data_IF_967378443658
#
_entry.id   IF_967378443658
#
_cell.length_a   1.000
_cell.length_b   1.000
_cell.length_c   1.000
_cell.angle_alpha   90.00
_cell.angle_beta   90.00
_cell.angle_gamma   90.00
#
_symmetry.space_group_name_H-M   'P 1'
#
loop_
_entity.id
_entity.type
_entity.pdbx_description
1 polymer ?
#
# COMPACT_ATOMS: atom_id res chain seq x y z
N UNK A 1 -22.62 16.06 8.56
CA UNK A 1 -22.64 16.29 9.65
C UNK A 1 -21.20 15.71 9.61
N UNK A 2 -20.28 16.58 10.30
CA UNK A 2 -19.11 16.87 10.60
C UNK A 2 -19.53 15.91 12.39
N UNK A 3 -19.11 14.53 12.58
CA UNK A 3 -18.83 14.17 13.88
C UNK A 3 -17.73 14.91 14.15
N UNK A 4 -17.70 15.53 15.48
CA UNK A 4 -16.86 16.03 16.24
C UNK A 4 -15.83 14.69 17.03
N UNK A 5 -14.92 14.03 16.31
CA UNK A 5 -14.01 13.38 16.61
C UNK A 5 -13.75 13.74 18.11
N UNK A 6 -13.67 12.84 18.83
CA UNK A 6 -13.13 13.41 20.37
C UNK A 6 -12.03 13.30 20.47
N UNK A 7 -11.04 14.77 21.14
CA UNK A 7 -9.34 14.93 20.72
C UNK A 7 -8.57 13.62 21.27
N UNK A 8 -9.18 12.88 21.76
CA UNK A 8 -8.82 11.68 22.62
C UNK A 8 -9.55 10.31 21.73
N UNK A 9 -9.45 9.84 21.02
CA UNK A 9 -10.09 8.54 20.37
C UNK A 9 -9.43 7.42 19.65
N UNK A 10 -9.69 6.31 19.35
CA UNK A 10 -9.29 5.02 18.90
C UNK A 10 -10.17 4.33 18.26
N UNK A 11 -9.93 4.32 17.09
CA UNK A 11 -10.49 3.27 15.68
C UNK A 11 -9.93 1.91 15.69
N UNK A 12 -9.99 1.05 15.73
CA UNK A 12 -9.47 -0.35 15.13
C UNK A 12 -10.48 -0.99 13.95
N UNK A 13 -9.75 -1.09 13.25
CA UNK A 13 -10.74 -1.73 11.81
C UNK A 13 -9.97 -2.88 11.17
N UNK A 14 -10.40 -3.82 10.58
CA UNK A 14 -10.43 -4.80 9.58
C UNK A 14 -10.95 -5.31 8.41
N UNK A 15 -10.33 -5.62 7.01
CA UNK A 15 -11.00 -5.65 6.23
C UNK A 15 -10.15 -7.21 5.69
N UNK A 16 -10.94 -7.72 4.65
CA UNK A 16 -11.00 -8.61 3.58
C UNK A 16 -11.19 -8.63 2.66
N UNK A 17 -10.13 -8.32 1.63
CA UNK A 17 -10.35 -8.02 0.01
C UNK A 17 -10.17 -9.65 -0.89
N UNK A 18 -10.86 -9.82 -1.48
CA UNK A 18 -10.79 -10.86 -2.58
C UNK A 18 -10.73 -10.77 -3.91
N UNK A 19 -9.43 -10.75 -4.79
CA UNK A 19 -9.19 -10.59 -6.00
C UNK A 19 -10.15 -11.95 -6.34
N UNK A 20 -10.64 -11.89 -7.60
CA UNK A 20 -10.93 -13.17 -8.51
C UNK A 20 -10.38 -13.30 -10.29
N UNK A 21 -9.95 -14.33 -10.39
CA UNK A 21 -9.44 -14.21 -11.18
C UNK A 21 -10.68 -14.20 -12.75
N UNK A 22 -10.98 -13.28 -12.80
CA UNK A 22 -12.53 -13.03 -13.73
C UNK A 22 -11.56 -12.19 -15.03
N UNK A 23 -10.51 -11.75 -15.13
CA UNK A 23 -9.58 -10.62 -16.09
C UNK A 23 -9.35 -12.14 -17.25
N UNK A 24 -9.39 -11.41 -18.46
CA UNK A 24 -8.38 -12.10 -19.46
C UNK A 24 -7.14 -12.87 -19.64
N UNK A 25 -7.16 -13.78 -19.43
CA UNK A 25 -5.85 -14.54 -19.62
C UNK A 25 -5.94 -15.41 -20.42
N UNK A 26 -4.83 -15.48 -20.79
CA UNK A 26 -3.87 -16.61 -22.04
C UNK A 26 -2.67 -17.31 -22.20
N UNK A 27 -2.38 -18.44 -21.76
CA UNK A 27 -1.34 -18.99 -20.86
C UNK A 27 -0.13 -19.03 -22.19
N UNK A 28 -0.59 -18.72 -23.59
CA UNK A 28 0.13 -18.35 -24.43
C UNK A 28 0.64 -17.01 -24.24
N UNK A 29 0.43 -16.25 -23.39
CA UNK A 29 1.27 -15.04 -23.58
C UNK A 29 1.59 -14.48 -21.38
N UNK A 30 2.83 -14.03 -21.29
CA UNK A 30 3.43 -13.73 -20.73
C UNK A 30 3.22 -12.64 -19.90
N UNK A 31 2.44 -11.40 -20.07
CA UNK A 31 1.79 -10.63 -20.06
C UNK A 31 0.32 -10.50 -20.22
N UNK A 32 -0.37 -10.77 -19.24
CA UNK A 32 -2.03 -10.61 -18.69
C UNK A 32 -2.43 -9.41 -18.24
N UNK A 33 -3.82 -8.92 -18.61
CA UNK A 33 -5.10 -8.60 -17.70
C UNK A 33 -4.95 -9.18 -16.58
N UNK A 34 -5.72 -11.03 -16.20
CA UNK A 34 -5.59 -11.53 -15.62
C UNK A 34 -4.62 -11.86 -14.70
N UNK A 35 -4.61 -12.31 -13.59
CA UNK A 35 -3.58 -13.41 -13.28
C UNK A 35 -3.48 -15.18 -13.02
N UNK A 36 -5.23 -15.35 -13.70
CA UNK A 36 -5.26 -16.49 -13.52
C UNK A 36 -5.57 -17.16 -11.79
N UNK A 37 -5.18 -16.53 -11.03
CA UNK A 37 -5.57 -16.85 -9.67
C UNK A 37 -6.03 -16.24 -8.66
N UNK A 38 -6.42 -16.35 -7.48
CA UNK A 38 -7.30 -15.81 -6.31
C UNK A 38 -6.06 -14.72 -5.73
N UNK A 39 -6.12 -13.84 -5.34
CA UNK A 39 -5.89 -13.11 -4.21
C UNK A 39 -6.46 -12.79 -3.32
N UNK A 40 -5.65 -13.06 -1.84
CA UNK A 40 -7.05 -12.70 -0.49
C UNK A 40 -5.80 -11.87 0.11
N UNK A 41 -6.60 -10.39 0.60
CA UNK A 41 -5.90 -10.14 1.73
C UNK A 41 -6.28 -9.38 2.61
N UNK A 42 -6.07 -10.05 3.68
CA UNK A 42 -6.62 -9.84 5.01
C UNK A 42 -5.42 -8.82 5.33
N UNK A 43 -6.60 -7.36 6.23
CA UNK A 43 -5.88 -6.31 6.46
C UNK A 43 -6.31 -6.04 8.34
N UNK A 44 -5.54 -5.36 8.78
CA UNK A 44 -6.19 -4.76 10.31
C UNK A 44 -5.47 -3.57 10.38
N UNK A 45 -5.91 -2.52 11.05
CA UNK A 45 -5.43 -1.77 11.83
C UNK A 45 -6.02 -0.53 12.49
N UNK A 46 -5.34 0.58 13.35
CA UNK A 46 -5.34 0.99 13.89
C UNK A 46 -5.55 2.46 13.81
N UNK A 47 -6.28 3.54 14.09
CA UNK A 47 -5.87 5.06 13.89
C UNK A 47 -5.99 5.53 15.58
N UNK A 48 -5.46 6.19 16.29
CA UNK A 48 -5.17 7.10 17.44
C UNK A 48 -4.86 8.31 16.82
N UNK A 49 -6.17 8.94 17.76
CA UNK A 49 -6.47 10.67 17.59
C UNK A 49 -6.26 11.10 19.02
N UNK A 50 -4.71 11.87 18.98
CA UNK A 50 -5.16 12.94 20.69
C UNK A 50 -4.39 13.98 20.12
N UNK A 51 -5.26 15.26 20.33
CA UNK A 51 -5.63 16.45 19.82
C UNK A 51 -4.98 16.78 18.83
N UNK A 52 -3.90 17.34 18.46
CA UNK A 52 -3.53 17.86 17.03
C UNK A 52 -2.68 16.10 16.26
N UNK A 53 -2.68 15.59 17.05
CA UNK A 53 -1.56 13.95 16.16
C UNK A 53 -2.73 12.77 15.56
N UNK A 54 -2.49 12.73 14.93
CA UNK A 54 -3.48 11.06 14.52
C UNK A 54 -2.33 10.19 14.34
N UNK A 55 -2.41 9.07 14.75
CA UNK A 55 -1.43 8.02 14.74
C UNK A 55 -2.47 7.11 14.03
N UNK A 56 -1.54 6.31 13.10
CA UNK A 56 -1.97 5.33 12.13
C UNK A 56 -1.21 4.08 12.13
N UNK A 57 -1.68 2.68 11.94
CA UNK A 57 -0.50 2.06 11.81
C UNK A 57 -1.62 0.56 11.42
N UNK A 58 -0.88 -0.04 10.26
CA UNK A 58 -1.83 -1.20 9.72
C UNK A 58 -0.50 -2.60 9.31
N UNK A 59 -1.31 -3.21 9.07
CA UNK A 59 -0.91 -4.93 8.56
C UNK A 59 -0.90 -5.66 7.71
N UNK A 60 -0.94 -6.12 6.45
CA UNK A 60 -2.16 -6.37 5.64
C UNK A 60 -0.71 -7.58 4.81
N UNK A 61 -1.54 -8.64 4.49
CA UNK A 61 -0.84 -9.82 3.86
C UNK A 61 -1.47 -10.14 2.62
N UNK A 62 -0.87 -11.05 1.45
CA UNK A 62 -1.12 -11.11 0.35
C UNK A 62 -1.25 -12.51 0.57
N UNK A 63 -2.09 -13.56 0.33
CA UNK A 63 -1.99 -14.44 -0.02
C UNK A 63 -2.60 -14.98 -1.41
N UNK A 64 -1.88 -15.80 -2.13
CA UNK A 64 -2.16 -16.08 -3.70
C UNK A 64 -2.08 -18.03 -3.69
N UNK A 65 -3.23 -18.19 -4.31
CA UNK A 65 -3.11 -19.46 -5.04
C UNK A 65 -2.58 -19.49 -6.24
N UNK A 66 -2.28 -20.86 -6.14
CA UNK A 66 -1.27 -21.50 -7.48
C UNK A 66 -1.98 -20.78 -8.44
N UNK A 67 -1.30 -20.52 -9.75
CA UNK A 67 -2.09 -20.54 -11.17
C UNK A 67 -0.84 -21.91 -11.85
N UNK A 68 -2.34 -22.74 -12.02
CA UNK A 68 -1.68 -23.82 -12.92
C UNK A 68 -1.29 -24.20 -14.38
N UNK A 69 -2.01 -22.96 -14.92
CA UNK A 69 -1.89 -22.34 -16.57
C UNK A 69 -1.07 -21.27 -16.83
N UNK A 70 -0.31 -20.63 -15.99
CA UNK A 70 0.77 -20.07 -16.31
C UNK A 70 1.85 -20.12 -17.48
N UNK A 71 2.04 -19.19 -18.00
CA UNK A 71 3.23 -19.10 -19.50
C UNK A 71 3.70 -20.58 -19.88
N UNK A 72 2.94 -20.94 -21.19
CA UNK A 72 3.10 -21.95 -22.29
C UNK A 72 2.92 -23.62 -21.08
N UNK A 73 1.49 -23.25 -19.74
CA UNK A 73 1.51 -24.56 -19.21
C UNK A 73 2.15 -24.88 -18.07
N UNK A 74 2.87 -23.75 -17.39
CA UNK A 74 4.07 -23.98 -16.57
C UNK A 74 3.03 -23.91 -15.15
N UNK A 75 2.96 -23.84 -14.07
CA UNK A 75 2.54 -23.64 -12.86
C UNK A 75 3.69 -22.55 -12.27
N UNK A 76 2.65 -21.61 -11.61
CA UNK A 76 3.51 -20.70 -10.77
C UNK A 76 2.61 -20.69 -9.28
N UNK A 77 3.59 -20.58 -8.55
CA UNK A 77 3.53 -21.00 -7.04
C UNK A 77 4.00 -19.00 -6.24
N UNK A 78 3.58 -18.23 -5.66
CA UNK A 78 4.04 -17.42 -4.87
C UNK A 78 3.72 -17.40 -3.49
N UNK A 79 5.22 -17.01 -2.62
CA UNK A 79 5.10 -16.99 -1.22
C UNK A 79 3.48 -15.68 -0.92
N UNK A 80 3.40 -15.76 0.76
CA UNK A 80 2.80 -14.51 0.90
C UNK A 80 4.13 -13.14 1.10
N UNK A 81 3.15 -12.56 0.39
CA UNK A 81 3.56 -11.04 0.96
C UNK A 81 2.87 -9.93 1.94
N UNK A 82 3.98 -9.89 2.78
CA UNK A 82 3.47 -8.70 4.33
C UNK A 82 3.98 -7.57 4.00
N UNK A 83 2.88 -6.67 4.00
CA UNK A 83 3.01 -4.88 4.39
C UNK A 83 2.44 -5.00 5.97
N UNK A 84 3.45 -3.94 6.45
CA UNK A 84 3.37 -2.67 7.66
C UNK A 84 3.52 -1.09 7.19
N UNK A 85 2.82 -0.55 7.50
CA UNK A 85 2.35 0.76 7.27
C UNK A 85 2.18 1.67 8.44
N UNK A 86 2.91 2.83 9.19
CA UNK A 86 2.89 3.75 10.05
C UNK A 86 2.64 4.94 9.08
N UNK A 87 1.94 5.90 9.88
CA UNK A 87 2.10 7.10 9.45
C UNK A 87 1.75 7.86 10.77
N UNK A 88 2.16 8.92 10.66
CA UNK A 88 1.85 10.02 12.13
C UNK A 88 1.91 11.73 11.19
N UNK A 89 0.20 12.29 11.54
CA UNK A 89 -0.10 13.33 10.65
C UNK A 89 -0.13 14.56 12.33
N UNK A 90 0.42 15.55 11.98
CA UNK A 90 0.42 16.97 12.95
C UNK A 90 -0.75 17.94 12.30
N UNK A 91 -1.28 18.15 12.80
CA UNK A 91 -2.24 19.47 12.26
C UNK A 91 -1.61 20.53 13.42
N UNK A 92 -1.07 21.46 12.66
CA UNK A 92 -0.60 23.20 13.24
C UNK A 92 -2.16 24.26 13.37
N UNK A 93 -2.40 24.11 12.63
CA UNK A 93 -4.37 24.64 12.84
C UNK A 93 -5.05 23.73 11.87
N UNK A 94 -6.32 24.49 11.63
CA UNK A 94 -7.33 24.18 10.37
C UNK A 94 -6.54 24.24 8.94
N UNK A 95 -6.64 23.56 8.00
CA UNK A 95 -6.08 23.56 6.88
C UNK A 95 -5.02 23.67 6.73
N UNK A 96 -3.98 23.36 7.86
CA UNK A 96 -2.05 22.91 7.98
C UNK A 96 -1.76 22.24 8.68
N UNK A 97 -1.49 20.99 8.14
CA UNK A 97 -0.93 19.70 8.66
C UNK A 97 0.50 19.20 7.45
N UNK A 98 0.97 18.41 8.60
CA UNK A 98 2.38 17.77 8.04
C UNK A 98 2.24 16.04 8.55
N UNK A 99 2.69 15.32 7.47
CA UNK A 99 2.89 13.72 7.93
C UNK A 99 4.51 13.18 7.59
N UNK A 100 4.49 12.15 8.31
CA UNK A 100 5.67 11.19 8.08
C UNK A 100 4.53 10.02 7.93
N UNK A 101 5.24 8.80 7.00
CA UNK A 101 5.00 7.92 6.64
C UNK A 101 5.85 6.87 6.58
N UNK A 102 5.86 5.44 7.18
CA UNK A 102 7.37 4.39 6.82
C UNK A 102 5.84 3.17 6.76
N UNK A 103 6.96 2.84 5.90
CA UNK A 103 6.16 1.13 5.28
C UNK A 103 6.91 0.31 4.79
N UNK A 104 7.14 -1.11 4.94
CA UNK A 104 7.46 -2.06 4.94
C UNK A 104 7.01 -3.18 4.35
N UNK A 105 7.38 -3.67 3.13
CA UNK A 105 7.39 -4.76 2.68
C UNK A 105 8.45 -5.84 2.53
N UNK A 106 7.69 -7.38 2.51
CA UNK A 106 8.64 -8.49 2.36
C UNK A 106 8.00 -9.21 2.22
N UNK A 107 8.39 -10.87 1.14
CA UNK A 107 7.79 -11.95 0.75
C UNK A 107 7.91 -12.00 -0.74
N UNK A 108 6.52 -12.83 -1.10
CA UNK A 108 6.27 -12.83 -2.72
C UNK A 108 6.95 -13.30 -3.23
N UNK A 109 7.95 -13.82 -2.65
CA UNK A 109 9.14 -14.81 -3.73
C UNK A 109 7.95 -15.78 -4.57
N UNK A 110 8.47 -15.94 -5.77
CA UNK A 110 7.68 -16.84 -6.93
C UNK A 110 8.22 -18.22 -7.11
N UNK A 111 8.04 -19.21 -7.21
CA UNK A 111 8.51 -20.73 -7.70
C UNK A 111 7.75 -21.32 -9.47
N UNK A 112 8.46 -21.35 -10.12
CA UNK A 112 7.95 -21.76 -11.57
C UNK A 112 8.59 -23.62 -11.83
N UNK A 113 7.33 -24.01 -11.87
CA UNK A 113 7.32 -25.44 -11.93
C UNK A 113 8.65 -26.36 -10.85
N UNK A 114 8.51 -25.81 -9.68
CA UNK A 114 9.22 -26.24 -8.73
C UNK A 114 10.76 -25.59 -8.53
N UNK A 115 10.71 -24.53 -9.25
CA UNK A 115 11.99 -23.81 -9.22
C UNK A 115 11.94 -22.83 -8.93
N UNK A 116 12.31 -22.30 -7.65
CA UNK A 116 12.94 -20.95 -7.00
C UNK A 116 13.27 -19.67 -7.74
N UNK A 117 12.72 -18.55 -8.26
CA UNK A 117 13.03 -17.24 -8.70
C UNK A 117 14.08 -16.35 -8.05
N UNK A 118 14.31 -16.58 -6.85
CA UNK A 118 14.83 -15.30 -5.83
C UNK A 118 14.46 -13.80 -6.08
N UNK A 119 13.33 -14.05 -6.19
CA UNK A 119 12.86 -12.96 -6.82
C UNK A 119 11.70 -12.07 -5.22
N UNK A 120 12.19 -12.59 -3.87
CA UNK A 120 11.48 -11.95 -3.60
C UNK A 120 11.95 -10.73 -2.61
N UNK A 121 10.42 -9.90 -2.72
CA UNK A 121 10.53 -8.61 -2.13
C UNK A 121 10.83 -8.43 -0.92
N UNK A 122 11.95 -7.20 -0.54
CA UNK A 122 12.52 -6.42 0.88
C UNK A 122 12.54 -4.96 0.35
N UNK A 123 10.71 -4.36 0.72
CA UNK A 123 11.17 -2.96 0.62
C UNK A 123 11.06 -2.25 1.57
N UNK A 124 11.49 -1.16 1.67
CA UNK A 124 11.36 -0.12 3.08
C UNK A 124 10.63 1.11 1.80
N UNK A 125 9.71 1.74 1.96
CA UNK A 125 9.39 3.17 1.42
C UNK A 125 8.80 3.88 3.19
N UNK A 126 9.05 5.40 2.83
CA UNK A 126 8.88 6.68 3.43
C UNK A 126 8.43 7.73 2.61
N UNK A 127 7.84 8.26 3.47
CA UNK A 127 7.26 9.84 2.77
C UNK A 127 7.17 11.04 4.39
N UNK A 128 7.27 11.84 3.45
CA UNK A 128 7.11 13.35 4.31
C UNK A 128 6.41 14.60 3.46
N UNK A 129 5.14 15.01 3.83
CA UNK A 129 4.17 15.27 3.60
C UNK A 129 3.87 16.39 3.86
N UNK A 130 3.03 17.61 3.85
CA UNK A 130 2.23 18.90 3.74
C UNK A 130 1.48 19.03 3.08
N UNK A 131 -0.06 19.88 3.73
CA UNK A 131 -0.76 20.36 3.33
C UNK A 131 -1.26 21.45 3.66
N UNK A 132 -1.32 22.44 2.78
CA UNK A 132 -1.98 23.04 3.20
C UNK A 132 -3.64 23.85 2.07
N UNK A 133 -4.80 24.30 3.35
CA UNK A 133 -6.05 24.67 2.75
C UNK A 133 -5.86 25.94 2.55
N UNK A 134 -5.69 27.10 1.41
CA UNK A 134 -6.56 28.20 1.32
C UNK A 134 -7.10 29.20 1.47
N UNK A 135 -8.37 28.11 0.90
CA UNK A 135 -9.43 28.56 1.23
C UNK A 135 -10.42 27.48 1.68
N UNK A 136 -11.30 27.66 1.95
CA UNK A 136 -12.54 26.44 2.08
C UNK A 136 -12.78 25.59 0.98
N UNK A 137 -12.31 25.78 -0.14
CA UNK A 137 -12.61 25.33 -1.51
C UNK A 137 -11.13 24.71 -2.32
N UNK A 138 -10.18 25.66 -1.94
CA UNK A 138 -8.87 25.09 -2.35
C UNK A 138 -7.50 24.80 -1.22
N UNK A 139 -7.11 24.04 -1.93
CA UNK A 139 -5.82 23.54 -1.18
C UNK A 139 -4.75 22.80 -2.03
N UNK A 140 -3.43 22.61 -1.56
CA UNK A 140 -2.29 22.15 -1.86
C UNK A 140 -1.56 20.89 -1.04
N UNK A 141 -1.20 20.38 -1.51
CA UNK A 141 -0.24 19.07 -1.01
C UNK A 141 1.25 19.18 -1.43
N UNK A 142 2.59 18.71 -0.87
CA UNK A 142 3.58 18.67 -1.43
C UNK A 142 4.05 17.17 -0.85
N UNK A 143 4.59 16.37 -1.48
CA UNK A 143 5.49 15.22 -0.79
C UNK A 143 6.29 14.96 -1.17
N UNK A 144 7.35 14.09 -0.60
CA UNK A 144 8.41 13.51 -0.36
C UNK A 144 8.39 12.20 -0.49
N UNK A 145 8.63 10.91 -1.26
CA UNK A 145 8.22 10.05 -1.31
C UNK A 145 9.83 9.09 -1.65
N UNK A 146 10.38 8.54 -1.06
CA UNK A 146 11.64 7.31 -0.98
C UNK A 146 11.00 5.98 -1.08
N UNK A 147 11.79 5.44 -1.90
CA UNK A 147 11.71 3.63 -1.68
C UNK A 147 13.06 3.06 -1.64
N UNK A 148 13.46 2.33 -0.92
CA UNK A 148 14.57 1.43 -0.74
C UNK A 148 14.36 -0.23 -0.64
N UNK A 149 14.98 -0.42 -1.94
CA UNK A 149 14.99 -1.74 -1.69
C UNK A 149 15.96 -2.72 -0.89
N UNK A 150 15.97 -3.96 -0.71
CA UNK A 150 17.31 -4.82 -0.07
C UNK A 150 17.40 -6.15 -1.00
N UNK A 151 16.67 -6.18 -2.08
CA UNK A 151 17.48 -6.86 -3.38
C UNK A 151 17.29 -6.30 -4.44
N UNK A 152 18.52 -7.43 -4.66
CA UNK A 152 19.24 -7.12 -6.33
C UNK A 152 18.51 -6.64 -7.19
N UNK A 153 16.99 -6.81 -7.55
CA UNK A 153 15.95 -6.97 -8.37
C UNK A 153 15.12 -5.42 -8.48
N UNK A 154 15.35 -5.04 -7.37
CA UNK A 154 15.03 -3.48 -7.52
C UNK A 154 15.66 -2.50 -7.28
N UNK A 155 14.87 -1.10 -7.82
CA UNK A 155 15.04 0.08 -8.03
C UNK A 155 14.95 0.38 -6.82
N UNK A 156 16.08 1.84 -6.19
CA UNK A 156 15.62 2.86 -5.49
C UNK A 156 15.08 3.80 -6.33
N UNK A 157 14.25 4.64 -5.63
CA UNK A 157 13.60 5.63 -6.21
C UNK A 157 13.04 7.06 -5.26
N UNK A 158 13.34 8.27 -6.02
CA UNK A 158 13.13 9.36 -4.59
C UNK A 158 11.94 10.31 -5.45
N UNK A 159 11.23 10.49 -5.06
CA UNK A 159 10.08 10.88 -5.75
C UNK A 159 9.32 12.71 -5.00
N UNK A 160 9.05 13.58 -5.67
CA UNK A 160 8.29 14.78 -5.55
C UNK A 160 6.95 14.59 -5.83
N UNK A 161 5.92 14.40 -5.35
CA UNK A 161 4.73 14.80 -5.57
C UNK A 161 4.06 16.06 -5.02
N UNK A 162 3.30 16.86 -6.17
CA UNK A 162 2.93 18.35 -6.12
C UNK A 162 0.97 17.99 -6.06
N UNK A 163 0.45 18.28 -5.07
CA UNK A 163 -0.94 17.67 -5.77
C UNK A 163 -1.78 19.34 -5.32
N UNK A 164 -3.04 19.36 -5.86
CA UNK A 164 -3.59 20.54 -5.84
C UNK A 164 -5.41 19.97 -5.89
N UNK A 165 -5.85 20.93 -5.00
CA UNK A 165 -7.75 19.98 -4.75
C UNK A 165 -8.64 21.22 -4.79
N UNK A 166 -9.57 20.91 -5.16
CA UNK A 166 -10.49 21.84 -5.46
C UNK A 166 -12.03 20.92 -4.97
N UNK A 167 -12.85 22.10 -4.22
CA UNK A 167 -14.06 21.30 -3.52
C UNK A 167 -15.00 21.83 -4.26
N UNK A 168 -16.18 21.92 -4.77
CA UNK A 168 -16.88 22.98 -5.00
C UNK A 168 -18.62 22.55 -4.43
#
# INVERSE_FOLDING_TARGET
HRQSVAANDTLIGAALIVQLPTGDYSENQLINIGSNRFTIRPQVGVTHQRGKWIYETSASMWYFTDNDDFWNGSERQQDPFWAFQSHVIYTFKPGFWTSASIGYGIGGQNEINGINKDDANENLAYSLAAGYSFTRQFGAKIAYIGTRTQTDKSFDSDNVAVGLSWVW
#
